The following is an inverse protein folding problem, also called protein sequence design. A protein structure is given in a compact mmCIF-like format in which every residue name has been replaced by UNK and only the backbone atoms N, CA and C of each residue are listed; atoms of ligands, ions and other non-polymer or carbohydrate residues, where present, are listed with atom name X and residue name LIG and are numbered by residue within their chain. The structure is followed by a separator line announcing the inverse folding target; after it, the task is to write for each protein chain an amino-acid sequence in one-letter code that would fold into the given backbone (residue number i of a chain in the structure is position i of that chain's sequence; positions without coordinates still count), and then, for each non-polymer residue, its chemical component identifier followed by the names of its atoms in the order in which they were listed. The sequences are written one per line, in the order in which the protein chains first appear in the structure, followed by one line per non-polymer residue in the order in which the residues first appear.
data_IF_483468212706
#
_entry.id   IF_483468212706
#
_cell.length_a   1.000
_cell.length_b   1.000
_cell.length_c   1.000
_cell.angle_alpha   90.00
_cell.angle_beta   90.00
_cell.angle_gamma   90.00
#
_symmetry.space_group_name_H-M   'P 1'
#
loop_
_entity.id
_entity.type
_entity.pdbx_description
1 polymer ?
#
# COMPACT_ATOMS: atom_id res chain seq x y z
N UNK A 1 -19.26 24.90 31.50
CA UNK A 1 -19.31 24.48 30.26
C UNK A 1 -20.50 23.28 30.54
N UNK A 2 -21.96 23.08 28.86
CA UNK A 2 -22.79 23.06 29.60
C UNK A 2 -22.81 20.91 29.23
N UNK A 3 -23.74 20.18 29.83
CA UNK A 3 -23.43 19.09 29.81
C UNK A 3 -23.70 17.99 28.38
N UNK A 4 -24.84 18.96 27.37
CA UNK A 4 -25.06 18.36 26.28
C UNK A 4 -23.88 19.13 25.43
N UNK A 5 -23.31 20.47 25.59
CA UNK A 5 -21.70 20.66 24.80
C UNK A 5 -20.42 19.65 25.04
N UNK A 6 -20.72 19.11 26.31
CA UNK A 6 -19.64 17.68 26.56
C UNK A 6 -20.15 16.50 26.23
N UNK A 7 -21.16 16.53 25.81
CA UNK A 7 -21.67 15.27 24.58
C UNK A 7 -21.58 15.14 23.49
N UNK A 8 -21.68 16.22 22.96
CA UNK A 8 -21.54 16.31 21.14
C UNK A 8 -20.02 16.52 21.32
N UNK A 9 -18.92 16.97 21.95
CA UNK A 9 -17.56 17.27 22.21
C UNK A 9 -17.36 15.48 21.95
N UNK A 10 -17.80 14.86 22.70
CA UNK A 10 -17.34 13.43 23.03
C UNK A 10 -17.34 13.00 22.22
N UNK A 11 -18.40 12.75 21.10
CA UNK A 11 -19.24 12.17 20.22
C UNK A 11 -18.44 12.57 18.90
N UNK A 12 -18.18 14.22 18.76
CA UNK A 12 -17.29 14.34 17.63
C UNK A 12 -15.96 14.07 17.51
N UNK A 13 -14.81 13.47 19.20
CA UNK A 13 -14.00 13.00 18.60
C UNK A 13 -13.86 11.37 18.71
N UNK A 14 -14.73 11.04 19.18
CA UNK A 14 -15.18 9.40 18.86
C UNK A 14 -15.13 9.08 17.34
N UNK A 15 -15.67 9.67 16.37
CA UNK A 15 -15.92 9.72 15.31
C UNK A 15 -14.48 10.40 14.00
N UNK A 16 -14.19 11.39 14.67
CA UNK A 16 -12.75 11.71 14.85
C UNK A 16 -11.66 10.75 14.92
N UNK A 17 -11.54 10.04 15.85
CA UNK A 17 -10.33 9.10 15.79
C UNK A 17 -10.86 7.68 14.69
N UNK A 18 -12.23 7.40 14.81
CA UNK A 18 -12.93 6.29 13.87
C UNK A 18 -12.34 6.43 12.17
N UNK A 19 -12.73 7.80 12.15
CA UNK A 19 -12.03 8.05 10.88
C UNK A 19 -10.02 8.07 10.22
N UNK A 20 -9.74 8.71 11.68
CA UNK A 20 -7.81 8.51 11.82
C UNK A 20 -7.64 6.95 11.57
N UNK A 21 -8.26 6.07 11.89
CA UNK A 21 -8.25 4.45 12.07
C UNK A 21 -8.42 4.07 10.68
N UNK A 22 -9.48 4.38 9.96
CA UNK A 22 -9.43 3.89 8.53
C UNK A 22 -8.62 4.66 7.53
N UNK A 23 -8.88 5.49 7.95
CA UNK A 23 -7.56 6.49 7.04
C UNK A 23 -5.89 5.64 7.08
N UNK A 24 -5.53 5.18 8.48
CA UNK A 24 -4.52 4.33 8.70
C UNK A 24 -4.68 3.17 8.49
N UNK A 25 -5.50 2.38 7.98
CA UNK A 25 -5.78 0.88 7.72
C UNK A 25 -5.98 1.36 6.20
N UNK A 26 -6.55 2.36 5.25
CA UNK A 26 -6.11 2.20 3.86
C UNK A 26 -5.13 2.44 3.48
N UNK A 27 -4.04 3.11 4.09
CA UNK A 27 -2.29 3.10 3.97
C UNK A 27 -2.34 1.84 3.98
N UNK A 28 -2.28 1.33 4.89
CA UNK A 28 -1.92 0.39 5.26
C UNK A 28 -2.43 -1.01 4.29
N UNK A 29 -3.55 -0.80 3.80
CA UNK A 29 -3.58 -1.98 2.97
C UNK A 29 -3.33 -1.65 1.59
N UNK A 30 -3.04 0.03 1.12
CA UNK A 30 -2.17 -0.19 0.35
C UNK A 30 -0.52 -0.29 0.28
N UNK A 31 0.10 0.12 1.37
CA UNK A 31 1.03 -0.84 1.32
C UNK A 31 0.84 -1.72 1.59
N UNK A 32 0.83 -2.88 1.70
CA UNK A 32 0.52 -4.42 1.84
C UNK A 32 0.49 -4.66 0.06
N UNK A 33 -0.29 -4.68 -0.17
CA UNK A 33 -1.03 -4.57 -1.36
C UNK A 33 0.59 -4.40 -2.55
N UNK A 34 1.10 -3.08 -2.07
CA UNK A 34 2.22 -2.46 -3.14
C UNK A 34 3.31 -3.77 -2.92
N UNK A 35 3.76 -4.32 -1.53
CA UNK A 35 4.68 -5.25 -1.31
C UNK A 35 4.33 -6.70 -1.70
N UNK A 36 2.98 -7.13 -1.53
CA UNK A 36 2.77 -8.06 -2.70
C UNK A 36 2.95 -8.06 -3.97
N UNK A 37 2.17 -7.04 -4.37
CA UNK A 37 2.83 -6.84 -6.02
C UNK A 37 3.99 -6.94 -6.36
N UNK A 38 4.78 -6.62 -5.82
CA UNK A 38 6.35 -6.33 -5.50
C UNK A 38 7.27 -7.79 -5.53
N UNK A 39 6.89 -8.65 -4.65
CA UNK A 39 7.29 -9.99 -4.03
C UNK A 39 6.59 -10.88 -5.37
N UNK A 40 5.70 -10.46 -5.70
CA UNK A 40 5.05 -11.28 -7.08
C UNK A 40 5.88 -11.10 -8.22
N UNK A 41 5.98 -9.78 -8.96
CA UNK A 41 6.87 -9.40 -9.53
C UNK A 41 8.50 -10.26 -9.57
N UNK A 42 9.04 -10.06 -8.00
CA UNK A 42 10.42 -10.27 -7.88
C UNK A 42 10.50 -12.06 -8.22
N UNK A 43 9.48 -12.75 -8.02
CA UNK A 43 9.08 -14.02 -8.11
C UNK A 43 8.54 -14.28 -9.72
N UNK A 44 8.12 -13.61 -10.53
CA UNK A 44 8.08 -13.58 -12.06
C UNK A 44 9.53 -13.37 -12.53
N UNK A 45 10.57 -12.48 -12.10
CA UNK A 45 12.06 -12.40 -12.87
C UNK A 45 12.94 -12.71 -11.73
N UNK A 46 13.45 -14.14 -11.71
CA UNK A 46 14.22 -14.79 -10.98
C UNK A 46 15.75 -14.28 -11.73
N UNK A 47 15.30 -13.79 -12.86
CA UNK A 47 16.38 -14.00 -14.37
C UNK A 47 16.21 -12.94 -15.38
N UNK A 48 16.02 -11.50 -14.62
CA UNK A 48 16.20 -10.46 -15.55
C UNK A 48 17.12 -9.96 -15.43
N UNK A 49 18.39 -10.10 -15.13
CA UNK A 49 19.72 -9.78 -14.94
C UNK A 49 20.65 -10.49 -16.32
N UNK A 50 20.08 -11.21 -17.24
CA UNK A 50 20.92 -12.14 -17.60
C UNK A 50 20.61 -12.13 -18.82
N UNK A 51 20.12 -10.94 -19.45
CA UNK A 51 19.33 -11.76 -21.36
C UNK A 51 20.88 -11.19 -22.13
N UNK A 52 21.67 -11.48 -22.61
CA UNK A 52 22.51 -11.62 -23.52
C UNK A 52 22.65 -10.41 -24.20
N UNK A 53 23.71 -9.25 -24.24
CA UNK A 53 24.15 -8.64 -25.57
C UNK A 53 24.88 -9.05 -26.51
N UNK A 54 24.22 -10.53 -26.96
CA UNK A 54 24.92 -10.44 -28.25
C UNK A 54 23.61 -10.98 -29.32
N UNK A 55 23.62 -10.56 -30.38
CA UNK A 55 22.20 -10.76 -31.42
C UNK A 55 23.04 -12.02 -32.38
N UNK A 56 22.05 -13.33 -32.72
CA UNK A 56 22.88 -14.36 -33.11
C UNK A 56 23.49 -13.81 -34.09
N UNK A 57 24.84 -14.58 -34.99
CA UNK A 57 24.98 -14.05 -36.27
C UNK A 57 24.65 -14.85 -37.34
N UNK A 58 24.18 -13.64 -38.17
CA UNK A 58 23.49 -14.15 -39.73
C UNK A 58 24.40 -14.88 -40.16
N UNK A 59 23.62 -16.52 -40.26
CA UNK A 59 24.55 -17.22 -41.61
C UNK A 59 24.34 -17.03 -42.79
N UNK A 60 24.95 -16.30 -43.78
CA UNK A 60 25.10 -16.40 -44.77
C UNK A 60 25.06 -17.83 -45.36
#
# INVERSE_FOLDING_TARGET
MDLNELIIKAHARAHAAGLAVHAKCRDAAWNELAELRKLLNDQLYPEAGGATKTPPPERS
#
